data_IF_556887010816
#
_entry.id   IF_556887010816
#
_cell.length_a   1.000
_cell.length_b   1.000
_cell.length_c   1.000
_cell.angle_alpha   90.00
_cell.angle_beta   90.00
_cell.angle_gamma   90.00
#
_symmetry.space_group_name_H-M   'P 1'
#
loop_
_entity.id
_entity.type
_entity.pdbx_description
1 polymer ?
#
# COMPACT_ATOMS: atom_id res chain seq x y z
N UNK A 1 -2.32 2.70 51.04
CA UNK A 1 -1.21 2.13 50.24
C UNK A 1 -1.20 0.90 49.15
N UNK A 2 -0.50 1.51 48.11
CA UNK A 2 -0.53 0.64 46.90
C UNK A 2 0.56 -0.40 46.77
N UNK A 3 0.55 -1.72 47.22
CA UNK A 3 0.81 -2.55 46.75
C UNK A 3 1.75 -2.22 44.84
N UNK A 4 2.30 -1.98 44.61
CA UNK A 4 2.34 -1.51 42.65
C UNK A 4 3.62 -3.63 42.90
N UNK A 5 2.61 -3.97 41.94
CA UNK A 5 3.48 -5.30 41.84
C UNK A 5 4.34 -5.12 41.10
N UNK A 6 5.94 -5.74 41.90
CA UNK A 6 7.21 -6.15 41.74
C UNK A 6 7.50 -7.14 40.49
N UNK A 7 6.04 -7.86 40.31
CA UNK A 7 6.95 -8.88 39.05
C UNK A 7 6.09 -8.33 37.60
N UNK A 8 5.57 -7.36 37.53
CA UNK A 8 5.39 -6.18 35.88
C UNK A 8 6.93 -6.00 35.96
N UNK A 9 7.66 -5.15 36.94
CA UNK A 9 8.79 -4.45 36.68
C UNK A 9 10.01 -6.09 36.16
N UNK A 10 9.98 -7.05 36.59
CA UNK A 10 10.61 -8.16 36.09
C UNK A 10 10.48 -8.07 34.06
N UNK A 11 9.38 -8.64 34.08
CA UNK A 11 9.03 -8.65 32.61
C UNK A 11 8.92 -7.42 31.78
N UNK A 12 9.16 -6.19 32.36
CA UNK A 12 9.33 -5.15 31.61
C UNK A 12 11.24 -5.08 31.21
N UNK A 13 11.70 -5.24 31.99
CA UNK A 13 13.34 -4.70 31.81
C UNK A 13 13.64 -6.19 31.15
N UNK A 14 13.60 -7.28 30.81
CA UNK A 14 13.11 -7.91 30.07
C UNK A 14 13.32 -8.04 28.72
N UNK A 15 12.61 -7.52 28.37
CA UNK A 15 12.09 -7.10 26.81
C UNK A 15 13.19 -5.60 26.80
N UNK A 16 13.49 -4.88 27.23
CA UNK A 16 14.41 -4.00 27.61
C UNK A 16 15.52 -3.93 26.47
N UNK A 17 16.30 -5.24 26.25
CA UNK A 17 17.46 -5.25 25.03
C UNK A 17 16.76 -5.69 24.05
N UNK A 18 15.63 -6.30 23.33
CA UNK A 18 14.76 -6.36 22.16
C UNK A 18 14.85 -4.43 21.80
N UNK A 19 14.34 -3.58 22.59
CA UNK A 19 13.91 -2.78 22.31
C UNK A 19 14.46 -1.73 21.98
N UNK A 20 15.45 -2.05 22.25
CA UNK A 20 17.16 -1.28 22.56
C UNK A 20 17.90 -1.60 21.38
N UNK A 21 17.53 -2.86 20.74
CA UNK A 21 18.44 -3.73 19.68
C UNK A 21 17.24 -2.95 18.25
N UNK A 22 16.44 -2.49 18.62
CA UNK A 22 15.42 -2.25 17.34
C UNK A 22 15.94 -0.16 17.20
N UNK A 23 15.51 0.24 18.48
CA UNK A 23 16.38 1.16 18.18
C UNK A 23 17.50 1.75 18.36
N UNK A 24 18.65 0.76 17.81
CA UNK A 24 19.89 0.72 17.33
C UNK A 24 20.14 1.03 15.98
N UNK A 25 18.92 -0.21 15.55
CA UNK A 25 19.15 -0.15 13.85
C UNK A 25 18.16 1.40 13.11
N UNK A 26 17.47 2.15 13.92
CA UNK A 26 17.35 3.06 13.64
C UNK A 26 17.97 4.21 13.30
N UNK A 27 19.13 3.98 13.97
CA UNK A 27 20.31 5.24 14.30
C UNK A 27 21.37 5.15 13.32
N UNK A 28 21.01 4.20 12.14
CA UNK A 28 22.20 4.43 10.86
C UNK A 28 21.20 5.52 10.67
N UNK A 29 23.01 6.67 10.17
CA UNK A 29 23.13 8.10 10.39
C UNK A 29 22.15 8.27 8.69
N UNK A 30 20.86 9.00 8.78
CA UNK A 30 20.13 9.25 7.45
C UNK A 30 21.14 10.16 6.96
N UNK A 31 21.79 10.74 6.98
CA UNK A 31 22.87 11.25 6.30
C UNK A 31 24.01 10.80 5.16
N UNK A 32 23.55 9.56 4.33
CA UNK A 32 24.05 9.43 3.21
C UNK A 32 23.18 9.65 2.08
N UNK A 33 21.32 9.82 2.30
CA UNK A 33 21.02 10.22 1.23
C UNK A 33 20.56 11.22 1.20
N UNK A 34 21.16 12.38 1.86
CA UNK A 34 20.80 13.59 1.67
C UNK A 34 21.89 14.47 0.70
N UNK A 35 23.09 13.96 0.76
CA UNK A 35 24.33 14.09 -0.20
C UNK A 35 24.21 13.47 -1.67
N UNK A 36 23.12 13.22 -1.82
CA UNK A 36 22.94 12.36 -3.12
C UNK A 36 21.91 13.37 -3.86
N UNK A 37 21.25 14.01 -3.49
CA UNK A 37 20.19 15.33 -3.88
C UNK A 37 21.21 16.91 -3.99
N UNK A 38 22.28 16.18 -4.66
CA UNK A 38 22.33 18.07 -4.72
C UNK A 38 21.60 18.32 -5.91
N UNK A 39 21.71 19.51 -6.21
CA UNK A 39 20.73 20.52 -7.34
C UNK A 39 21.55 19.91 -8.82
N UNK A 40 20.86 19.02 -9.01
CA UNK A 40 21.38 18.19 -10.42
C UNK A 40 20.34 17.04 -10.92
N UNK A 41 19.83 16.83 -11.93
CA UNK A 41 19.02 15.82 -12.29
C UNK A 41 19.87 15.17 -12.94
N UNK A 42 20.71 14.60 -11.85
CA UNK A 42 21.12 12.99 -11.68
C UNK A 42 19.99 11.89 -12.12
N UNK A 43 19.85 11.45 -13.72
CA UNK A 43 19.20 10.16 -14.24
C UNK A 43 19.59 9.51 -13.26
N UNK A 44 18.76 8.47 -12.28
CA UNK A 44 19.28 7.23 -11.40
C UNK A 44 19.81 5.95 -12.44
N UNK A 45 20.70 5.47 -12.78
CA UNK A 45 21.78 4.53 -13.60
C UNK A 45 20.64 3.66 -13.18
N UNK A 46 20.50 2.98 -13.70
CA UNK A 46 19.97 1.13 -13.51
C UNK A 46 21.41 0.71 -13.01
N UNK A 47 21.29 -0.38 -12.35
CA UNK A 47 22.25 -1.46 -11.62
C UNK A 47 22.51 -2.42 -12.40
N UNK A 48 23.43 -3.12 -13.01
CA UNK A 48 23.36 -4.24 -14.02
C UNK A 48 23.33 -4.84 -12.79
N UNK A 49 22.28 -6.13 -13.38
CA UNK A 49 21.72 -7.04 -12.86
C UNK A 49 20.21 -6.65 -12.13
N UNK A 50 20.36 -5.83 -11.76
CA UNK A 50 18.91 -4.94 -10.84
C UNK A 50 17.82 -5.21 -11.74
N UNK A 51 16.46 -5.33 -10.83
CA UNK A 51 15.17 -5.57 -11.63
C UNK A 51 14.75 -3.97 -12.13
N UNK A 52 13.89 -3.98 -13.08
CA UNK A 52 13.11 -3.11 -13.53
C UNK A 52 11.55 -3.18 -13.44
N UNK A 53 11.18 -2.45 -12.16
CA UNK A 53 9.86 -2.21 -11.59
C UNK A 53 9.42 -1.51 -12.64
N UNK A 54 8.22 -1.63 -13.04
CA UNK A 54 7.12 -1.29 -14.67
C UNK A 54 5.82 0.36 -13.50
N UNK A 55 5.98 0.98 -14.26
CA UNK A 55 5.04 2.41 -13.68
C UNK A 55 3.43 1.70 -14.17
N UNK A 56 3.03 1.86 -13.04
CA UNK A 56 1.41 1.49 -13.25
C UNK A 56 0.41 2.72 -13.17
N UNK A 57 -0.77 2.62 -13.79
CA UNK A 57 -1.73 3.53 -13.79
C UNK A 57 -3.28 2.90 -13.19
N UNK A 58 -3.58 3.39 -11.99
CA UNK A 58 -5.01 3.24 -11.41
C UNK A 58 -6.03 3.93 -11.00
N UNK A 59 -7.07 3.95 -11.63
CA UNK A 59 -8.26 4.46 -10.74
C UNK A 59 -9.19 4.30 -9.80
N UNK A 60 -9.43 4.92 -8.28
CA UNK A 60 -10.12 4.39 -7.36
C UNK A 60 -10.60 5.55 -7.32
N UNK A 61 -11.79 5.11 -6.31
CA UNK A 61 -13.11 5.62 -6.02
C UNK A 61 -12.82 6.30 -4.63
N UNK A 62 -13.16 7.51 -4.18
CA UNK A 62 -13.20 8.52 -3.40
C UNK A 62 -13.50 7.83 -2.20
N UNK A 63 -12.53 7.34 -0.67
CA UNK A 63 -13.21 6.36 0.33
C UNK A 63 -13.64 5.29 0.07
N UNK A 64 -12.79 4.87 -1.02
CA UNK A 64 -12.67 2.72 -0.82
C UNK A 64 -11.50 3.00 -1.60
N UNK A 65 -11.02 2.20 -0.35
CA UNK A 65 -9.64 1.68 -0.53
C UNK A 65 -9.30 0.61 -1.40
N UNK A 66 -8.22 0.76 -2.64
CA UNK A 66 -7.66 0.02 -3.81
C UNK A 66 -6.35 -1.21 -3.12
N UNK A 67 -6.45 -1.65 -3.32
CA UNK A 67 -5.23 -3.01 -3.49
C UNK A 67 -4.79 -3.61 -4.58
N UNK A 68 -3.72 -3.60 -5.10
CA UNK A 68 -2.99 -3.77 -6.57
C UNK A 68 -1.94 -4.46 -6.07
N UNK A 69 -0.93 -4.92 -6.79
CA UNK A 69 0.01 -5.89 -7.00
C UNK A 69 1.32 -5.11 -7.67
N UNK A 70 2.70 -5.24 -7.12
CA UNK A 70 3.82 -4.43 -7.65
C UNK A 70 3.61 -5.61 -8.94
N UNK A 71 4.69 -4.87 -9.87
CA UNK A 71 5.12 -5.11 -11.21
C UNK A 71 6.79 -4.85 -11.36
N UNK A 72 7.34 -5.87 -11.43
CA UNK A 72 9.14 -6.04 -11.51
C UNK A 72 9.31 -6.95 -12.84
N UNK A 73 10.56 -7.45 -13.51
CA UNK A 73 10.80 -8.14 -14.37
C UNK A 73 12.57 -8.15 -13.73
N UNK A 74 12.87 -9.11 -13.74
CA UNK A 74 14.19 -9.58 -13.48
C UNK A 74 14.37 -10.27 -14.44
N UNK A 75 16.08 -10.45 -15.07
CA UNK A 75 15.98 -10.45 -16.51
C UNK A 75 17.27 -12.00 -15.80
N UNK A 76 17.45 -12.73 -14.85
CA UNK A 76 18.18 -13.36 -14.02
C UNK A 76 17.04 -14.56 -13.50
N UNK A 77 15.80 -14.06 -13.36
CA UNK A 77 14.44 -14.85 -12.51
C UNK A 77 14.78 -15.38 -10.86
N UNK A 78 15.62 -14.05 -10.60
CA UNK A 78 15.46 -13.78 -9.38
C UNK A 78 14.19 -13.71 -8.66
N UNK A 79 13.76 -13.60 -7.27
CA UNK A 79 12.93 -13.89 -6.62
C UNK A 79 12.75 -11.95 -6.33
N UNK A 80 12.04 -11.16 -6.43
CA UNK A 80 12.18 -9.93 -6.00
C UNK A 80 11.08 -9.43 -4.83
N UNK A 81 11.52 -8.61 -4.06
CA UNK A 81 10.60 -7.85 -2.91
C UNK A 81 10.45 -6.38 -3.60
N UNK A 82 9.99 -5.57 -2.55
CA UNK A 82 9.34 -4.10 -3.14
C UNK A 82 9.11 -3.30 -1.79
N UNK A 83 9.43 -2.06 -2.31
CA UNK A 83 9.51 -1.19 -1.25
C UNK A 83 8.68 0.34 -1.64
N UNK A 84 8.11 1.11 -0.91
CA UNK A 84 7.66 2.38 -1.34
C UNK A 84 9.14 3.63 -0.75
N UNK A 85 9.39 3.96 -2.33
CA UNK A 85 10.63 4.82 -2.29
C UNK A 85 9.62 6.64 -1.76
N UNK A 86 8.47 6.40 -3.00
CA UNK A 86 7.92 7.79 -1.85
C UNK A 86 6.58 8.08 -1.77
N UNK A 87 6.33 8.69 -0.64
CA UNK A 87 4.60 8.35 -0.59
C UNK A 87 3.81 9.64 -1.06
N UNK A 88 2.41 9.06 -1.41
CA UNK A 88 1.49 9.86 -2.46
C UNK A 88 1.31 11.07 -1.44
N UNK A 89 0.78 12.03 -1.96
CA UNK A 89 0.10 13.60 -1.35
C UNK A 89 -1.64 13.78 -0.44
N UNK A 90 -2.20 12.79 -1.18
CA UNK A 90 -3.84 12.86 -1.31
C UNK A 90 -4.38 11.53 -0.68
N UNK A 91 -3.47 10.58 -0.56
CA UNK A 91 -3.81 9.33 -0.24
C UNK A 91 -2.70 8.92 1.17
N UNK A 92 -3.03 7.39 1.44
CA UNK A 92 -1.42 7.06 1.74
C UNK A 92 -1.76 5.46 1.18
N UNK A 93 0.17 5.05 1.46
CA UNK A 93 -0.21 3.61 0.27
C UNK A 93 0.78 2.50 1.88
N UNK A 94 0.73 1.85 1.63
CA UNK A 94 1.12 0.64 2.41
C UNK A 94 1.04 -0.75 1.77
N UNK A 95 2.80 -1.45 2.28
CA UNK A 95 2.67 -2.30 1.82
C UNK A 95 1.53 -3.80 2.11
N UNK A 96 1.06 -4.39 0.86
CA UNK A 96 0.54 -6.02 1.29
C UNK A 96 1.06 -6.74 2.96
N UNK A 97 0.24 -7.20 3.27
CA UNK A 97 1.07 -8.59 4.49
C UNK A 97 2.11 -9.64 3.78
N UNK A 98 2.50 -9.66 2.89
CA UNK A 98 2.98 -10.88 1.86
C UNK A 98 4.00 -9.68 1.18
N UNK A 99 4.05 -8.29 1.36
CA UNK A 99 5.01 -7.15 0.54
C UNK A 99 4.78 -7.58 -1.06
N UNK A 100 4.23 -8.18 -1.62
CA UNK A 100 4.11 -8.25 -3.29
C UNK A 100 2.96 -7.57 -3.92
N UNK A 101 2.44 -6.90 -3.19
CA UNK A 101 1.40 -5.80 -3.89
C UNK A 101 1.34 -4.30 -2.48
N UNK A 102 0.61 -3.63 -2.76
CA UNK A 102 0.40 -2.55 -2.08
C UNK A 102 -1.70 -2.07 -1.62
N UNK A 103 -1.78 -1.52 -0.80
CA UNK A 103 -2.93 -0.81 -0.45
C UNK A 103 -2.77 0.97 -0.44
N UNK A 104 -3.33 1.02 -1.61
CA UNK A 104 -3.80 2.81 -1.45
C UNK A 104 -5.02 3.19 -1.23
N UNK A 105 -5.12 3.85 0.11
CA UNK A 105 -6.16 4.25 1.04
C UNK A 105 -6.42 5.74 0.46
N UNK A 106 -7.12 6.59 -0.35
CA UNK A 106 -7.37 7.43 -1.09
C UNK A 106 -8.08 8.64 -0.11
N UNK A 107 -7.56 9.97 0.21
CA UNK A 107 -8.19 10.75 0.99
C UNK A 107 -9.46 11.29 0.30
N UNK A 108 -9.77 12.50 1.12
CA UNK A 108 -10.87 13.41 0.44
C UNK A 108 -10.42 14.24 -0.77
N UNK A 109 -10.10 14.42 -1.05
CA UNK A 109 -9.45 14.57 -2.41
C UNK A 109 -9.73 14.25 -3.69
N UNK A 110 -10.43 14.61 -4.62
CA UNK A 110 -10.36 14.24 -5.62
C UNK A 110 -8.93 14.95 -6.71
N UNK A 111 -9.02 13.72 -8.15
CA UNK A 111 -7.72 14.08 -8.92
C UNK A 111 -6.56 13.17 -9.14
N UNK A 112 -5.74 13.81 -9.05
CA UNK A 112 -4.79 12.77 -9.77
C UNK A 112 -3.57 13.09 -8.57
N UNK A 113 -2.58 11.77 -7.86
CA UNK A 113 -2.01 11.46 -6.65
C UNK A 113 -0.88 10.50 -7.35
N UNK A 114 0.10 10.19 -6.66
CA UNK A 114 1.24 9.26 -7.56
C UNK A 114 2.05 8.78 -6.27
N UNK A 115 2.21 8.06 -6.36
CA UNK A 115 3.86 7.49 -5.16
C UNK A 115 4.62 6.68 -5.93
N UNK A 116 5.91 6.00 -5.52
CA UNK A 116 7.10 5.42 -5.97
C UNK A 116 7.34 4.39 -5.33
N UNK A 117 7.39 3.08 -5.99
CA UNK A 117 8.41 2.15 -5.68
C UNK A 117 9.47 1.51 -6.43
N UNK A 118 10.15 0.61 -5.47
CA UNK A 118 11.31 0.08 -6.03
C UNK A 118 10.88 -1.16 -5.90
N UNK A 119 11.91 -2.11 -7.07
CA UNK A 119 11.97 -3.87 -6.33
C UNK A 119 13.10 -4.02 -6.22
N UNK A 120 13.70 -5.19 -5.53
CA UNK A 120 14.93 -5.53 -4.88
C UNK A 120 15.01 -7.04 -5.14
N UNK A 121 15.70 -7.50 -5.80
CA UNK A 121 16.50 -8.44 -5.98
C UNK A 121 16.65 -9.56 -4.62
N UNK A 122 17.18 -10.68 -4.48
CA UNK A 122 17.65 -12.03 -3.88
C UNK A 122 18.97 -10.97 -3.49
N UNK A 123 19.91 -10.15 -4.05
CA UNK A 123 20.91 -9.96 -4.05
C UNK A 123 21.15 -8.56 -3.38
N UNK A 124 19.93 -7.72 -3.60
CA UNK A 124 20.22 -6.45 -2.37
C UNK A 124 20.21 -5.71 -4.30
N UNK A 125 20.27 -5.75 -5.06
CA UNK A 125 19.86 -4.75 -6.23
C UNK A 125 18.59 -4.03 -6.42
N UNK A 126 18.51 -2.74 -6.37
CA UNK A 126 17.73 -2.24 -6.61
C UNK A 126 17.01 -1.53 -7.94
N UNK A 127 16.33 -1.66 -8.07
CA UNK A 127 15.40 -1.09 -9.18
C UNK A 127 15.67 0.41 -9.49
N UNK A 128 15.51 1.33 -10.74
CA UNK A 128 14.91 2.72 -10.60
C UNK A 128 13.49 2.79 -9.88
N UNK A 129 13.25 3.58 -9.56
CA UNK A 129 12.14 4.06 -8.97
C UNK A 129 10.78 3.94 -10.12
N UNK A 130 9.54 3.23 -10.16
CA UNK A 130 8.81 2.97 -11.09
C UNK A 130 7.46 4.13 -10.09
N UNK A 131 6.43 4.43 -11.10
CA UNK A 131 5.80 5.11 -10.55
C UNK A 131 4.42 4.47 -10.73
N UNK A 132 3.69 4.58 -9.64
CA UNK A 132 2.02 4.48 -9.39
C UNK A 132 0.82 5.86 -9.59
N UNK A 133 0.54 6.06 -10.87
CA UNK A 133 -0.05 7.13 -11.12
C UNK A 133 -0.98 6.74 -10.45
N UNK A 134 -2.16 7.35 -10.01
CA UNK A 134 -3.73 7.25 -9.58
C UNK A 134 -4.76 8.59 -9.66
N UNK A 135 -5.69 7.99 -10.30
CA UNK A 135 -6.51 8.92 -10.56
C UNK A 135 -7.89 8.62 -9.42
N UNK A 136 -8.15 9.98 -8.79
CA UNK A 136 -9.06 9.45 -7.47
C UNK A 136 -10.05 10.59 -8.50
N UNK A 137 -11.34 9.47 -8.69
CA UNK A 137 -12.70 9.99 -8.70
C UNK A 137 -14.33 10.14 -7.87
N UNK A 138 -14.91 10.72 -8.10
CA UNK A 138 -16.44 10.14 -7.24
C UNK A 138 -17.21 9.46 -7.92
N UNK A 139 -17.51 8.37 -6.97
CA UNK A 139 -18.54 7.20 -7.67
C UNK A 139 -19.95 7.96 -8.06
N UNK A 140 -20.51 8.27 -9.07
CA UNK A 140 -21.48 8.96 -9.63
C UNK A 140 -22.74 8.61 -9.02
N UNK A 141 -22.78 7.25 -9.12
CA UNK A 141 -23.93 6.33 -8.46
C UNK A 141 -24.48 6.29 -7.24
N UNK A 142 -22.76 7.26 -6.16
CA UNK A 142 -23.03 7.54 -4.93
C UNK A 142 -23.07 5.99 -4.51
N UNK A 143 -22.45 5.41 -4.95
CA UNK A 143 -22.55 3.88 -4.09
C UNK A 143 -21.30 3.39 -3.28
N UNK A 144 -21.32 3.12 -1.95
CA UNK A 144 -20.48 2.65 -2.07
C UNK A 144 -20.66 1.69 -0.59
N UNK A 145 -20.05 0.39 -0.73
CA UNK A 145 -20.36 -0.79 0.03
C UNK A 145 -20.31 -0.51 1.63
N UNK A 146 -20.93 -1.14 2.27
CA UNK A 146 -20.20 -1.17 3.69
C UNK A 146 -19.70 -2.53 4.36
N UNK A 147 -20.37 -3.31 3.74
CA UNK A 147 -19.49 -4.65 3.49
C UNK A 147 -18.49 -5.00 3.08
N UNK A 148 -17.65 -3.89 2.21
CA UNK A 148 -16.91 -4.47 1.67
C UNK A 148 -15.22 -3.95 2.36
N UNK A 149 -15.18 -3.47 3.35
CA UNK A 149 -14.10 -2.26 3.47
C UNK A 149 -12.77 -3.74 4.08
N UNK A 150 -11.93 -2.95 3.41
CA UNK A 150 -10.69 -4.09 3.83
C UNK A 150 -10.93 -5.51 2.04
N UNK A 151 -11.55 -5.24 1.51
CA UNK A 151 -12.18 -5.99 -0.10
C UNK A 151 -10.94 -5.86 -0.78
N UNK A 152 -10.11 -6.48 -1.82
CA UNK A 152 -9.76 -6.45 -2.91
C UNK A 152 -11.06 -6.16 -3.95
N UNK A 153 -11.96 -6.76 -4.24
CA UNK A 153 -13.10 -6.51 -4.72
C UNK A 153 -14.15 -5.39 -5.09
N UNK A 154 -13.68 -4.34 -3.33
CA UNK A 154 -14.74 -3.20 -3.55
C UNK A 154 -14.69 -2.25 -4.95
N UNK A 155 -13.29 -1.61 -5.41
CA UNK A 155 -13.62 -0.93 -6.72
C UNK A 155 -14.35 -1.46 -7.11
N UNK A 156 -14.04 -2.86 -7.81
CA UNK A 156 -14.86 -3.74 -8.91
C UNK A 156 -16.37 -3.74 -8.89
N UNK A 157 -16.60 -3.64 -7.07
CA UNK A 157 -17.72 -3.57 -7.07
C UNK A 157 -18.69 -2.33 -6.86
N UNK A 158 -17.59 -1.37 -6.71
CA UNK A 158 -17.89 -0.14 -7.38
C UNK A 158 -18.00 0.43 -9.17
N UNK A 159 -17.70 -0.40 -9.31
CA UNK A 159 -17.18 -0.33 -11.02
C UNK A 159 -18.81 -0.99 -11.91
N UNK A 160 -19.19 -1.87 -11.34
CA UNK A 160 -20.27 -2.80 -11.55
C UNK A 160 -21.49 -1.54 -11.04
N UNK A 161 -21.59 -1.08 -10.07
CA UNK A 161 -22.62 -0.08 -9.92
C UNK A 161 -22.72 0.99 -11.04
N UNK A 162 -21.23 1.44 -10.99
CA UNK A 162 -21.27 3.14 -11.80
C UNK A 162 -21.76 2.59 -13.34
N UNK A 163 -21.54 1.57 -13.99
CA UNK A 163 -22.50 1.21 -15.20
C UNK A 163 -23.43 0.45 -15.20
N UNK A 164 -24.09 0.32 -13.87
CA UNK A 164 -25.63 0.02 -13.75
C UNK A 164 -25.88 -1.92 -13.65
N UNK A 165 -24.80 -2.68 -13.95
CA UNK A 165 -24.49 -3.43 -13.85
C UNK A 165 -25.37 -4.07 -12.55
N UNK A 166 -24.64 -4.29 -11.54
CA UNK A 166 -25.16 -4.41 -10.18
C UNK A 166 -25.17 -3.52 -9.22
N UNK A 167 -26.12 -3.52 -8.16
CA UNK A 167 -26.23 -2.06 -7.22
C UNK A 167 -25.60 -3.24 -5.83
N UNK A 168 -26.58 -3.80 -5.96
CA UNK A 168 -26.47 -4.67 -4.71
C UNK A 168 -27.75 -4.53 -3.41
N UNK A 169 -27.76 -4.54 -2.34
CA UNK A 169 -28.70 -4.37 -1.44
C UNK A 169 -28.66 -2.72 -0.85
N UNK A 170 -29.56 -2.43 -0.59
CA UNK A 170 -29.86 -0.87 -0.24
C UNK A 170 -30.77 -1.03 1.45
N UNK A 171 -29.88 -0.84 2.26
CA UNK A 171 -30.91 -1.00 3.38
C UNK A 171 -30.43 0.42 4.18
N UNK A 172 -31.62 1.00 4.48
CA UNK A 172 -31.54 2.81 5.06
C UNK A 172 -30.56 3.24 4.01
N UNK A 173 -29.83 3.74 4.85
CA UNK A 173 -28.87 4.53 3.58
C UNK A 173 -27.32 4.18 3.70
N UNK A 174 -27.29 2.69 3.48
CA UNK A 174 -25.99 2.36 3.27
C UNK A 174 -26.48 0.96 2.12
N UNK A 175 -25.00 0.88 1.60
CA UNK A 175 -25.58 -0.35 -0.21
C UNK A 175 -24.62 -1.82 0.60
N UNK A 176 -24.68 -2.88 0.59
CA UNK A 176 -24.48 -3.77 0.72
C UNK A 176 -24.32 -4.92 -1.01
N UNK A 177 -23.03 -5.29 -0.53
CA UNK A 177 -22.74 -5.93 -1.87
C UNK A 177 -23.30 -7.66 -1.80
N UNK A 178 -22.98 -8.37 -0.54
CA UNK A 178 -23.46 -9.19 0.06
C UNK A 178 -22.43 -10.39 -0.65
N UNK A 179 -21.21 -10.04 -0.88
CA UNK A 179 -20.39 -11.03 -1.53
C UNK A 179 -19.95 -12.31 -0.62
N UNK A 180 -19.90 -12.74 0.02
CA UNK A 180 -20.30 -14.09 1.10
C UNK A 180 -21.73 -14.56 0.78
N UNK A 181 -22.85 -13.97 0.27
CA UNK A 181 -24.03 -14.63 0.06
C UNK A 181 -24.14 -15.71 -0.94
N UNK A 182 -24.31 -17.54 -0.49
CA UNK A 182 -24.18 -18.07 -1.32
C UNK A 182 -25.53 -18.46 -2.46
N UNK A 183 -25.37 -18.21 -3.48
CA UNK A 183 -26.46 -18.17 -4.58
C UNK A 183 -27.13 -19.59 -4.59
N UNK A 184 -28.63 -19.71 -4.13
CA UNK A 184 -28.91 -20.84 -4.34
C UNK A 184 -29.52 -20.92 -5.57
N UNK A 185 -29.59 -22.18 -6.15
CA UNK A 185 -30.08 -22.24 -7.45
C UNK A 185 -31.40 -22.68 -7.03
N UNK A 186 -32.16 -21.66 -7.84
CA UNK A 186 -33.61 -21.58 -7.55
C UNK A 186 -34.42 -22.94 -8.66
#
# INVERSE_FOLDING_TARGET
GEHFNMEKRKEFWRALPFVMALLLLALVPMQSASALFGKGKEEAKAVDGAPVAENMEIKVYRGVAYEGEFRAVDNEGDEVTFAIAQEPKKGMAALTEDGLGFVYTPGGKLGTDSFTYTAIDAYGNISLPATVSITIEKANSGVCYADMGGSRAHTAAVDLAEHGVFVGAKIGDSYFFEHERTLSRG
#
